data_IF_605894047985
#
_entry.id   IF_605894047985
#
_cell.length_a   1.000
_cell.length_b   1.000
_cell.length_c   1.000
_cell.angle_alpha   90.00
_cell.angle_beta   90.00
_cell.angle_gamma   90.00
#
_symmetry.space_group_name_H-M   'P 1'
#
loop_
_entity.id
_entity.type
_entity.pdbx_description
1 polymer ?
#
# COMPACT_ATOMS: atom_id res chain seq x y z
N UNK A 1 4.23 8.56 9.18
CA UNK A 1 4.96 9.63 8.10
C UNK A 1 4.78 8.27 7.04
N UNK A 2 4.59 8.96 5.72
CA UNK A 2 4.69 8.27 4.29
C UNK A 2 6.05 8.39 3.90
N UNK A 3 6.91 7.41 3.24
CA UNK A 3 7.80 8.04 2.42
C UNK A 3 7.71 6.99 1.52
N UNK A 4 8.43 7.88 0.03
CA UNK A 4 8.88 6.65 -1.27
C UNK A 4 9.73 5.81 -1.15
N UNK A 5 10.29 4.79 -1.87
CA UNK A 5 11.08 4.08 -1.91
C UNK A 5 11.93 4.34 -3.30
N UNK A 6 13.03 4.40 -3.11
CA UNK A 6 13.81 5.15 -4.74
C UNK A 6 14.01 3.55 -5.51
N UNK A 7 14.56 2.62 -4.47
CA UNK A 7 15.15 1.19 -4.66
C UNK A 7 13.87 0.34 -5.47
N UNK A 8 13.18 0.55 -6.30
CA UNK A 8 12.02 0.08 -7.12
C UNK A 8 12.31 -0.63 -8.05
N UNK A 9 11.69 -1.37 -8.48
CA UNK A 9 11.52 -1.76 -10.22
C UNK A 9 11.02 -0.88 -11.12
N UNK A 10 11.09 -0.92 -12.35
CA UNK A 10 10.24 -0.28 -13.51
C UNK A 10 9.17 -0.27 -13.19
N UNK A 11 7.87 0.36 -13.08
CA UNK A 11 6.53 0.47 -13.11
C UNK A 11 5.59 -0.42 -11.64
N UNK A 12 7.05 -0.15 -10.68
CA UNK A 12 6.39 -0.53 -9.29
C UNK A 12 6.56 0.40 -8.49
N UNK A 13 5.71 1.16 -7.65
CA UNK A 13 5.73 1.96 -6.42
C UNK A 13 6.17 1.64 -4.67
N UNK A 14 6.98 1.72 -4.48
CA UNK A 14 7.00 1.58 -3.11
C UNK A 14 7.10 2.43 -1.97
N UNK A 15 6.66 2.47 -1.19
CA UNK A 15 6.08 3.51 -0.30
C UNK A 15 6.29 2.63 1.35
N UNK A 16 6.32 3.47 2.07
CA UNK A 16 6.92 2.98 3.50
C UNK A 16 6.04 3.63 4.47
N UNK A 17 5.56 3.09 5.21
CA UNK A 17 4.77 3.60 6.28
C UNK A 17 5.25 3.60 7.92
N UNK A 18 5.42 4.66 8.64
CA UNK A 18 6.04 4.16 10.11
C UNK A 18 5.31 5.37 10.86
N UNK A 19 5.54 5.42 11.92
CA UNK A 19 4.92 5.89 13.34
C UNK A 19 3.48 6.03 13.35
N UNK A 20 2.64 7.14 13.28
CA UNK A 20 1.48 7.54 13.82
C UNK A 20 1.35 7.91 12.41
N UNK A 21 0.03 7.68 11.49
CA UNK A 21 -0.35 8.67 10.47
C UNK A 21 -1.18 9.16 10.98
N UNK A 22 -1.35 10.59 10.01
CA UNK A 22 -2.44 11.62 10.61
C UNK A 22 -3.14 11.43 9.13
N UNK A 23 -4.69 11.95 8.96
CA UNK A 23 -5.19 11.81 8.10
C UNK A 23 -4.70 12.86 6.67
N UNK A 24 -3.81 14.12 8.00
CA UNK A 24 -3.32 14.84 6.58
C UNK A 24 -2.32 14.53 6.26
N UNK A 25 -1.32 13.73 6.42
CA UNK A 25 -0.40 13.14 5.70
C UNK A 25 -0.94 12.17 4.55
N UNK A 26 -1.81 11.47 4.76
CA UNK A 26 -2.84 10.70 3.15
C UNK A 26 -2.93 11.90 2.08
N UNK A 27 -3.84 13.12 2.97
CA UNK A 27 -3.96 13.89 1.56
C UNK A 27 -3.11 14.73 0.88
N UNK A 28 -1.78 14.68 1.63
CA UNK A 28 -0.71 15.52 0.98
C UNK A 28 0.16 14.57 0.30
N UNK A 29 -0.29 12.92 0.29
CA UNK A 29 0.39 11.99 -0.40
C UNK A 29 -0.98 11.93 -1.49
N UNK A 30 -1.69 12.11 -1.44
CA UNK A 30 -2.97 11.66 -2.74
C UNK A 30 -2.42 11.77 -4.01
N UNK A 31 -2.27 13.30 -4.48
CA UNK A 31 -1.92 13.71 -5.50
C UNK A 31 -0.40 13.15 -5.54
N UNK A 32 0.60 12.69 -5.09
CA UNK A 32 1.77 11.70 -5.58
C UNK A 32 1.23 10.40 -5.78
N UNK A 33 0.81 10.28 -5.35
CA UNK A 33 -0.07 8.68 -5.55
C UNK A 33 -1.04 8.98 -7.09
N UNK A 34 -2.24 9.82 -6.80
CA UNK A 34 -2.56 9.83 -8.41
C UNK A 34 -1.72 10.22 -9.80
N UNK A 35 -0.36 10.93 -9.70
CA UNK A 35 0.19 11.11 -10.67
C UNK A 35 1.25 9.35 -10.71
N UNK A 36 1.27 8.74 -9.83
CA UNK A 36 1.79 7.67 -10.33
C UNK A 36 0.98 6.29 -11.13
N UNK A 37 -0.51 6.63 -10.77
CA UNK A 37 -1.53 5.96 -11.42
C UNK A 37 -1.62 6.44 -12.50
N UNK A 38 -1.39 7.37 -13.32
CA UNK A 38 -1.73 8.13 -13.99
C UNK A 38 -1.42 6.61 -15.57
N UNK A 39 -0.12 5.83 -15.16
CA UNK A 39 0.22 5.06 -16.24
C UNK A 39 -0.57 3.40 -16.72
N UNK A 40 -1.48 3.70 -16.09
CA UNK A 40 -2.75 2.42 -16.11
C UNK A 40 -2.31 1.18 -15.70
N UNK A 41 -1.46 0.76 -15.22
CA UNK A 41 -1.34 0.12 -14.40
C UNK A 41 -1.00 0.08 -13.16
N UNK A 42 -0.83 -0.35 -12.00
CA UNK A 42 -0.69 -0.39 -10.63
C UNK A 42 -0.11 -1.14 -10.05
N UNK A 43 0.77 -1.09 -9.76
CA UNK A 43 1.82 -2.12 -8.67
C UNK A 43 2.50 -0.98 -7.20
N UNK A 44 1.73 -1.76 -6.46
CA UNK A 44 2.11 -1.45 -4.98
C UNK A 44 3.38 -2.46 -4.45
N UNK A 45 4.48 -1.96 -3.60
CA UNK A 45 4.75 -2.32 -2.27
C UNK A 45 4.57 -1.74 -1.35
N UNK A 46 4.01 -1.74 0.13
CA UNK A 46 3.73 -1.06 1.13
C UNK A 46 4.63 -1.72 2.17
N UNK A 47 5.46 -0.93 2.55
CA UNK A 47 6.23 -1.21 4.07
C UNK A 47 5.87 -0.90 5.24
N UNK A 48 5.33 -1.51 6.05
CA UNK A 48 4.53 -1.37 7.28
C UNK A 48 5.89 -1.28 8.15
N UNK A 49 6.36 -0.22 8.84
CA UNK A 49 7.72 -0.25 9.20
C UNK A 49 7.08 -0.50 10.78
N UNK A 50 7.80 -1.67 11.73
CA UNK A 50 7.91 -2.21 13.24
C UNK A 50 7.16 -0.95 14.02
N UNK A 51 7.57 0.19 14.00
CA UNK A 51 7.07 1.38 14.88
C UNK A 51 5.98 2.12 14.44
N UNK A 52 4.98 1.60 13.21
CA UNK A 52 3.54 1.98 12.53
C UNK A 52 2.80 1.11 13.55
N UNK A 53 1.82 2.56 14.23
CA UNK A 53 0.79 2.86 15.29
C UNK A 53 -0.37 3.00 14.72
N UNK A 54 -0.62 2.41 13.50
CA UNK A 54 -1.97 2.48 12.79
C UNK A 54 -2.00 4.02 12.35
N UNK A 55 -3.10 3.88 12.47
CA UNK A 55 -3.93 5.37 11.79
C UNK A 55 -4.75 5.66 13.26
N UNK A 56 -3.98 7.22 13.64
CA UNK A 56 -4.46 7.65 15.25
C UNK A 56 -5.73 7.33 15.65
N UNK A 57 -6.34 7.30 17.26
CA UNK A 57 -8.13 7.71 17.44
C UNK A 57 -9.21 8.09 16.39
N UNK A 58 -9.82 7.33 15.73
CA UNK A 58 -10.36 7.96 15.04
C UNK A 58 -9.98 7.97 13.59
N UNK A 59 -8.97 7.90 12.94
CA UNK A 59 -8.37 7.17 11.76
C UNK A 59 -8.85 6.18 10.93
N UNK A 60 -8.81 4.93 11.38
CA UNK A 60 -9.16 3.78 10.59
C UNK A 60 -10.28 4.07 9.51
N UNK A 61 -11.35 4.26 10.20
CA UNK A 61 -13.07 4.07 9.60
C UNK A 61 -12.84 5.59 8.54
N UNK A 62 -12.29 6.77 8.88
CA UNK A 62 -12.41 7.56 7.97
C UNK A 62 -11.26 7.47 6.69
N UNK A 63 -10.18 6.96 7.14
CA UNK A 63 -8.89 6.73 6.04
C UNK A 63 -9.28 5.42 5.28
N UNK A 64 -9.96 3.86 5.45
CA UNK A 64 -10.86 3.49 5.09
C UNK A 64 -11.40 3.79 3.51
N UNK A 65 -12.38 5.04 4.60
CA UNK A 65 -13.07 5.76 2.89
C UNK A 65 -12.26 6.71 2.00
N UNK A 66 -11.08 7.21 2.57
CA UNK A 66 -10.39 8.13 1.41
C UNK A 66 -9.77 7.47 0.73
N UNK A 67 -9.10 5.89 1.27
CA UNK A 67 -8.47 4.67 0.73
C UNK A 67 -9.21 3.91 -0.62
N UNK A 68 -10.27 3.64 0.38
CA UNK A 68 -11.57 2.83 -0.94
C UNK A 68 -12.20 4.07 -2.12
N UNK A 69 -12.52 5.11 -1.57
CA UNK A 69 -12.80 6.19 -2.27
C UNK A 69 -11.82 6.72 -3.51
N UNK A 70 -10.52 6.57 -3.08
CA UNK A 70 -9.56 6.81 -4.46
C UNK A 70 -9.70 5.07 -5.06
N UNK A 71 -9.22 4.34 -4.38
CA UNK A 71 -9.69 2.61 -4.63
C UNK A 71 -10.73 2.90 -5.71
N UNK A 72 -11.89 3.56 -5.69
CA UNK A 72 -12.62 3.48 -6.69
C UNK A 72 -12.79 4.07 -7.59
N UNK A 73 -11.83 5.04 -8.15
CA UNK A 73 -11.78 5.92 -9.56
C UNK A 73 -10.87 4.91 -10.28
N UNK A 74 -9.99 4.09 -9.86
CA UNK A 74 -8.76 3.16 -10.08
C UNK A 74 -8.98 1.93 -10.26
N UNK A 75 -9.99 1.41 -9.75
CA UNK A 75 -9.85 -0.09 -9.27
C UNK A 75 -9.24 -1.24 -10.22
N UNK A 76 -10.17 -1.04 -11.14
CA UNK A 76 -9.56 -2.42 -12.47
C UNK A 76 -8.23 -1.49 -12.93
N UNK A 77 -7.52 -0.61 -12.76
CA UNK A 77 -5.94 -0.23 -13.04
C UNK A 77 -5.04 -0.98 -11.88
N UNK A 78 -5.36 -1.39 -10.71
CA UNK A 78 -4.72 -2.46 -9.07
C UNK A 78 -4.03 -4.12 -10.43
N UNK A 79 -2.90 -4.16 -10.33
CA UNK A 79 -2.17 -5.13 -10.76
C UNK A 79 -2.17 -5.79 -9.59
N UNK A 80 -1.39 -5.36 -9.13
CA UNK A 80 -0.20 -6.46 -7.84
C UNK A 80 -0.06 -5.45 -6.17
N UNK A 81 -0.39 -5.55 -5.17
CA UNK A 81 -0.22 -5.17 -4.06
C UNK A 81 0.62 -6.05 -3.59
N UNK A 82 1.86 -5.75 -2.57
CA UNK A 82 2.73 -6.52 -1.43
C UNK A 82 2.75 -5.42 -0.27
N UNK A 83 2.13 -6.17 0.36
CA UNK A 83 2.46 -5.66 1.83
C UNK A 83 3.26 -6.04 2.69
N UNK A 84 4.58 -5.53 2.94
CA UNK A 84 5.50 -6.23 3.70
C UNK A 84 5.54 -5.64 5.29
N UNK A 85 5.36 -6.61 6.01
CA UNK A 85 5.16 -6.41 7.74
C UNK A 85 5.29 -7.52 8.12
N UNK A 86 6.22 -7.40 9.53
CA UNK A 86 6.14 -8.31 10.55
C UNK A 86 5.34 -8.62 12.08
N UNK A 87 4.40 -8.02 11.80
CA UNK A 87 3.04 -7.84 12.53
C UNK A 87 2.19 -8.28 12.48
N UNK A 88 1.88 -9.68 13.51
CA UNK A 88 0.48 -10.04 13.62
C UNK A 88 -0.55 -9.61 13.12
N UNK A 89 -1.43 -8.53 13.38
CA UNK A 89 -2.51 -8.10 12.71
C UNK A 89 -2.92 -7.64 11.56
N UNK A 90 -1.32 -7.53 10.82
CA UNK A 90 -1.26 -7.03 9.01
C UNK A 90 -1.84 -8.58 7.86
N UNK A 91 -1.68 -8.84 8.59
CA UNK A 91 -2.56 -10.73 7.64
C UNK A 91 -3.71 -10.64 7.87
N UNK A 92 -3.88 -10.24 9.69
CA UNK A 92 -5.68 -10.77 9.59
C UNK A 92 -6.16 -9.59 8.78
N UNK A 93 -5.93 -8.31 8.75
CA UNK A 93 -6.89 -7.34 8.10
C UNK A 93 -6.67 -7.40 6.65
N UNK A 94 -5.39 -7.52 5.98
CA UNK A 94 -5.46 -7.64 4.61
C UNK A 94 -5.99 -8.84 4.12
N UNK A 95 -6.02 -10.31 4.77
CA UNK A 95 -7.27 -11.57 4.76
C UNK A 95 -8.51 -11.22 4.50
N UNK A 96 -9.24 -10.11 5.21
CA UNK A 96 -10.44 -9.57 5.32
C UNK A 96 -10.62 -8.86 4.47
N UNK A 97 -9.81 -7.86 3.89
CA UNK A 97 -9.95 -6.70 2.52
C UNK A 97 -9.68 -7.07 1.12
N UNK A 98 -8.83 -8.33 0.86
CA UNK A 98 -8.24 -8.85 0.12
C UNK A 98 -9.71 -8.86 -1.33
N UNK A 99 -10.43 -9.94 -0.96
CA UNK A 99 -11.60 -9.88 -1.57
C UNK A 99 -12.23 -8.94 -2.21
N UNK A 100 -12.00 -7.26 -1.52
CA UNK A 100 -12.45 -6.54 -2.17
C UNK A 100 -11.67 -5.45 -2.82
N UNK A 101 -10.37 -6.36 -3.29
CA UNK A 101 -8.81 -5.85 -4.13
C UNK A 101 -9.36 -6.28 -5.49
N UNK A 102 -9.12 -5.10 -6.80
CA UNK A 102 -9.45 -5.65 -7.92
C UNK A 102 -8.21 -6.76 -8.57
N UNK A 103 -7.02 -6.45 -8.01
CA UNK A 103 -5.40 -6.99 -8.53
C UNK A 103 -5.13 -8.12 -7.64
N UNK A 104 -4.10 -9.03 -7.90
CA UNK A 104 -3.59 -9.83 -6.57
C UNK A 104 -3.09 -9.40 -5.62
N UNK A 105 -3.21 -9.57 -4.08
CA UNK A 105 -2.66 -8.73 -2.99
C UNK A 105 -1.43 -10.17 -2.50
N UNK A 106 -0.51 -9.63 -2.35
CA UNK A 106 0.65 -11.04 -0.86
C UNK A 106 0.86 -9.99 0.20
N UNK A 107 1.07 -11.05 0.96
CA UNK A 107 2.26 -10.60 2.53
C UNK A 107 3.40 -11.09 2.48
N UNK A 108 4.17 -10.20 3.11
CA UNK A 108 5.63 -10.41 3.24
C UNK A 108 6.18 -10.35 4.34
N UNK A 109 7.30 -10.66 4.88
CA UNK A 109 8.19 -10.13 5.94
C UNK A 109 9.03 -9.40 5.29
N UNK A 110 9.76 -8.63 6.43
CA UNK A 110 10.35 -7.28 6.06
C UNK A 110 11.70 -7.41 6.01
N UNK A 111 11.77 -8.93 6.06
CA UNK A 111 13.37 -9.75 5.34
C UNK A 111 13.07 -10.27 4.09
N UNK A 112 11.27 -10.23 3.71
CA UNK A 112 11.67 -10.66 1.98
C UNK A 112 11.21 -9.34 1.23
N UNK A 113 11.95 -8.72 1.68
CA UNK A 113 11.25 -6.66 0.83
C UNK A 113 11.81 -7.29 -0.52
N UNK A 114 13.08 -7.61 -0.85
CA UNK A 114 13.45 -7.93 -1.93
C UNK A 114 12.68 -8.96 -2.75
N UNK A 115 12.08 -9.85 -2.10
CA UNK A 115 10.92 -10.86 -3.09
C UNK A 115 9.52 -9.87 -3.10
N UNK A 116 9.01 -9.33 -2.23
CA UNK A 116 7.98 -8.47 -2.21
C UNK A 116 8.15 -7.35 -3.69
N UNK A 117 9.37 -6.86 -3.80
CA UNK A 117 9.42 -6.13 -5.33
C UNK A 117 9.30 -6.37 -6.46
N UNK A 118 10.22 -7.84 -6.42
CA UNK A 118 10.06 -8.90 -7.13
C UNK A 118 8.65 -9.59 -7.67
N UNK A 119 7.85 -9.68 -7.27
CA UNK A 119 6.79 -10.64 -7.30
C UNK A 119 6.01 -9.29 -7.37
N UNK A 120 5.92 -7.76 -6.69
CA UNK A 120 5.16 -6.89 -7.43
C UNK A 120 5.42 -6.52 -9.05
N UNK A 121 6.81 -6.47 -9.52
CA UNK A 121 7.46 -6.58 -10.92
C UNK A 121 6.92 -7.33 -11.65
N UNK A 122 6.78 -8.80 -11.34
CA UNK A 122 6.38 -9.79 -12.26
C UNK A 122 5.12 -9.18 -13.33
N UNK A 123 5.16 -9.59 -14.62
CA UNK A 123 4.53 -9.76 -15.32
C UNK A 123 3.22 -11.12 -15.34
N UNK A 124 1.71 -10.61 -15.00
CA UNK A 124 1.24 -11.95 -15.18
C UNK A 124 0.31 -11.78 -16.01
#
# INVERSE_FOLDING_TARGET
>A
MIELLEDMPQGVTGIRVSGRLRGNELRHFKPEMEKMLQDGEIRIVEVIAPDYEGFGPGGFAEDLKLGFGALFTHYSDFKRIAVVSDKDWVGHVMHAVAWMMPGELAVFGLDELDRAKEWAAATS
#
